data_IF_181230811475
#
_entry.id   IF_181230811475
#
_cell.length_a   1.000
_cell.length_b   1.000
_cell.length_c   1.000
_cell.angle_alpha   90.00
_cell.angle_beta   90.00
_cell.angle_gamma   90.00
#
_symmetry.space_group_name_H-M   'P 1'
#
loop_
_entity.id
_entity.type
_entity.pdbx_description
1 polymer ?
#
# COMPACT_ATOMS: atom_id res chain seq x y z
N UNK A 1 5.52 -16.97 -9.66
CA UNK A 1 5.88 -17.10 -8.35
C UNK A 1 5.92 -18.28 -7.74
N UNK A 2 7.17 -18.34 -6.47
CA UNK A 2 7.74 -19.94 -5.99
C UNK A 2 6.65 -20.57 -5.38
N UNK A 3 6.32 -21.91 -5.63
CA UNK A 3 5.28 -22.79 -5.39
C UNK A 3 5.12 -22.95 -4.14
N UNK A 4 6.14 -23.07 -3.16
CA UNK A 4 6.33 -22.69 -1.67
C UNK A 4 7.42 -22.51 -1.28
N UNK A 5 7.23 -21.46 -0.41
CA UNK A 5 8.50 -21.10 0.43
C UNK A 5 8.56 -21.17 2.11
N UNK A 6 10.00 -20.95 2.75
CA UNK A 6 10.36 -21.47 4.19
C UNK A 6 10.22 -20.45 5.27
N UNK A 7 9.25 -20.11 5.80
CA UNK A 7 9.70 -19.54 7.21
C UNK A 7 10.41 -20.12 8.56
N UNK A 8 10.57 -19.60 9.36
CA UNK A 8 10.99 -20.06 10.85
C UNK A 8 9.89 -20.57 11.29
N UNK A 9 8.66 -20.63 10.90
CA UNK A 9 7.64 -21.77 11.84
C UNK A 9 7.09 -22.62 10.94
N UNK A 10 8.03 -22.53 9.34
CA UNK A 10 7.49 -24.00 8.62
C UNK A 10 7.25 -23.89 6.99
N UNK A 11 6.70 -24.96 6.74
CA UNK A 11 6.25 -24.34 5.12
C UNK A 11 4.96 -23.78 4.38
N UNK A 12 5.24 -22.55 3.79
CA UNK A 12 4.17 -22.44 3.17
C UNK A 12 4.05 -22.48 1.62
N UNK A 13 2.68 -22.87 1.30
CA UNK A 13 2.32 -23.15 0.04
C UNK A 13 1.97 -21.69 -0.50
N UNK A 14 1.80 -21.31 -1.99
CA UNK A 14 1.26 -20.48 -2.76
C UNK A 14 -0.14 -20.70 -3.22
N UNK A 15 -1.18 -19.69 -2.72
CA UNK A 15 -2.36 -19.67 -3.47
C UNK A 15 -2.83 -19.20 -4.21
N UNK A 16 -2.35 -17.45 -4.39
CA UNK A 16 -2.89 -16.51 -5.45
C UNK A 16 -1.95 -15.54 -5.64
N UNK A 17 -1.62 -15.37 -6.76
CA UNK A 17 -0.58 -14.21 -7.17
C UNK A 17 -1.76 -12.66 -7.35
N UNK A 18 -1.39 -11.76 -6.86
CA UNK A 18 -1.92 -10.61 -6.81
C UNK A 18 -1.88 -9.86 -8.10
N UNK A 19 -0.61 -9.54 -8.30
CA UNK A 19 0.12 -8.71 -9.22
C UNK A 19 1.33 -9.65 -9.80
N UNK A 20 1.30 -8.97 -10.77
CA UNK A 20 2.55 -9.89 -11.89
C UNK A 20 2.60 -8.69 -12.86
N UNK A 21 3.76 -7.32 -12.40
CA UNK A 21 3.84 -6.24 -13.18
C UNK A 21 5.15 -6.31 -13.40
N UNK A 22 6.31 -5.38 -14.37
CA UNK A 22 7.14 -5.45 -14.43
C UNK A 22 7.94 -4.75 -13.52
N UNK A 23 7.85 -4.50 -12.38
CA UNK A 23 7.96 -3.73 -11.12
C UNK A 23 8.53 -4.57 -10.27
N UNK A 24 7.23 -5.75 -9.80
CA UNK A 24 6.61 -6.08 -8.53
C UNK A 24 5.70 -7.11 -8.88
N UNK A 25 6.07 -8.50 -8.06
CA UNK A 25 5.69 -9.70 -8.00
C UNK A 25 5.09 -9.99 -6.44
N UNK A 26 3.83 -10.00 -5.95
CA UNK A 26 2.77 -10.35 -4.93
C UNK A 26 2.43 -11.32 -4.89
N UNK A 27 2.36 -12.29 -4.00
CA UNK A 27 1.47 -13.55 -4.07
C UNK A 27 1.02 -13.93 -2.59
N UNK A 28 -0.14 -14.41 -2.05
CA UNK A 28 -0.64 -14.80 -1.11
C UNK A 28 -0.45 -16.36 -1.11
N UNK A 29 0.35 -16.95 0.39
CA UNK A 29 0.83 -17.96 0.74
C UNK A 29 0.00 -18.80 2.07
N UNK A 30 -0.24 -19.65 2.06
CA UNK A 30 -0.36 -20.49 3.55
C UNK A 30 0.18 -21.53 4.25
N UNK A 31 -0.07 -21.30 5.42
CA UNK A 31 1.22 -22.14 6.17
C UNK A 31 0.47 -22.22 7.60
N UNK A 32 1.53 -22.71 8.25
CA UNK A 32 1.15 -22.70 9.97
C UNK A 32 0.79 -21.53 11.02
N UNK A 33 1.19 -20.70 10.64
CA UNK A 33 0.48 -19.52 11.46
C UNK A 33 -0.29 -18.62 10.72
N UNK A 34 -1.55 -19.40 9.61
CA UNK A 34 -1.95 -18.43 8.48
C UNK A 34 -1.40 -17.93 7.15
N UNK A 35 -2.10 -17.19 6.82
CA UNK A 35 -1.39 -16.52 5.83
C UNK A 35 -0.88 -15.49 5.68
N UNK A 36 0.18 -15.07 4.42
CA UNK A 36 1.12 -14.44 4.34
C UNK A 36 1.29 -14.11 2.90
N UNK A 37 1.92 -13.03 2.69
CA UNK A 37 1.89 -11.76 1.53
C UNK A 37 3.83 -12.01 1.50
N UNK A 38 3.71 -12.75 -0.02
CA UNK A 38 5.56 -12.54 -0.33
C UNK A 38 5.42 -11.24 -1.53
N UNK A 39 6.02 -10.26 -1.27
CA UNK A 39 6.37 -9.48 -1.99
C UNK A 39 7.95 -9.62 -2.74
N UNK A 40 8.12 -9.29 -4.04
CA UNK A 40 9.54 -9.89 -4.89
C UNK A 40 9.70 -8.35 -5.74
N UNK A 41 10.69 -7.81 -5.39
CA UNK A 41 11.15 -6.56 -6.30
C UNK A 41 11.50 -7.10 -7.45
N UNK A 42 10.66 -6.87 -9.00
CA UNK A 42 11.11 -7.90 -10.00
C UNK A 42 11.77 -6.24 -10.91
N UNK A 43 12.85 -5.76 -11.10
CA UNK A 43 13.89 -5.15 -11.74
C UNK A 43 14.65 -5.84 -12.97
N UNK A 44 13.51 -5.68 -13.97
CA UNK A 44 14.26 -5.64 -15.49
C UNK A 44 15.43 -4.70 -15.77
N UNK A 45 16.72 -5.82 -16.48
CA UNK A 45 17.95 -4.39 -16.81
C UNK A 45 16.95 -2.73 -17.26
N UNK A 46 17.81 -1.44 -16.76
CA UNK A 46 17.62 -0.61 -17.36
C UNK A 46 18.66 -0.58 -18.67
N UNK A 47 18.27 -0.71 -19.94
CA UNK A 47 19.05 -0.73 -21.00
C UNK A 47 20.43 -1.94 -20.92
N UNK A 48 19.76 -2.92 -20.54
CA UNK A 48 20.51 -4.43 -20.88
C UNK A 48 21.73 -4.08 -19.37
N UNK A 49 21.15 -2.89 -18.51
CA UNK A 49 22.17 -3.27 -17.38
C UNK A 49 21.64 -3.81 -15.96
N UNK A 50 21.74 -5.09 -15.40
CA UNK A 50 21.47 -5.37 -13.96
C UNK A 50 21.08 -4.27 -13.00
N UNK A 51 20.21 -4.17 -12.63
CA UNK A 51 19.69 -3.37 -11.57
C UNK A 51 19.27 -3.87 -10.42
N UNK A 52 19.67 -5.57 -10.17
CA UNK A 52 19.92 -5.75 -9.22
C UNK A 52 20.04 -4.95 -7.31
N UNK A 53 21.29 -3.88 -7.42
CA UNK A 53 21.30 -3.31 -6.66
C UNK A 53 20.43 -2.18 -5.87
N UNK A 54 19.72 -2.09 -6.82
CA UNK A 54 18.61 -1.09 -6.51
C UNK A 54 17.25 -1.47 -6.52
N UNK A 55 17.07 -2.74 -7.24
CA UNK A 55 16.13 -3.69 -6.29
C UNK A 55 15.97 -4.07 -4.87
N UNK A 56 17.65 -4.90 -4.08
CA UNK A 56 17.36 -4.76 -3.03
C UNK A 56 17.61 -3.88 -2.46
N UNK A 57 18.11 -2.12 -2.61
CA UNK A 57 17.95 -0.91 -2.02
C UNK A 57 16.50 -0.88 -1.76
N UNK A 58 15.58 -0.71 -2.44
CA UNK A 58 14.33 -0.55 -2.19
C UNK A 58 13.88 -1.43 -1.52
N UNK A 59 13.77 -2.93 -1.30
CA UNK A 59 13.63 -3.93 -0.61
C UNK A 59 13.91 -3.74 1.11
N UNK A 60 15.33 -3.47 0.90
CA UNK A 60 16.07 -3.27 2.09
C UNK A 60 15.59 -1.57 3.16
N UNK A 61 14.74 -0.78 2.37
CA UNK A 61 14.04 0.39 2.65
C UNK A 61 12.82 0.29 3.01
N UNK A 62 12.06 -0.21 2.17
CA UNK A 62 10.70 -1.14 2.80
C UNK A 62 10.50 -2.03 3.92
N UNK A 63 11.68 -2.93 3.75
CA UNK A 63 12.19 -3.61 4.91
C UNK A 63 12.26 -2.70 6.20
N UNK A 64 12.90 -1.65 5.51
CA UNK A 64 13.47 -0.93 7.07
C UNK A 64 12.29 -0.09 7.85
N UNK A 65 11.07 0.03 7.03
CA UNK A 65 9.65 0.50 7.28
C UNK A 65 9.22 -0.41 8.22
N UNK A 66 9.02 -1.20 7.81
CA UNK A 66 8.07 -2.34 8.27
C UNK A 66 8.72 -2.67 9.99
N UNK A 67 10.30 -2.94 9.90
CA UNK A 67 10.79 -2.85 11.20
C UNK A 67 10.61 -1.55 12.11
N UNK A 68 10.65 -0.63 11.80
CA UNK A 68 10.56 0.56 12.72
C UNK A 68 9.04 0.76 12.86
N UNK A 69 8.01 0.00 12.38
CA UNK A 69 6.43 0.18 12.80
C UNK A 69 5.66 -1.38 12.94
N UNK A 70 6.84 -2.51 13.58
CA UNK A 70 6.71 -3.54 13.83
C UNK A 70 5.51 -4.02 14.76
N UNK A 71 5.33 -3.37 15.60
CA UNK A 71 4.74 -3.07 16.65
C UNK A 71 3.39 -2.31 16.82
N UNK A 72 3.11 -1.57 15.11
CA UNK A 72 1.79 -0.35 15.33
C UNK A 72 0.46 -1.52 15.05
N UNK A 73 -0.15 -1.24 15.91
CA UNK A 73 -1.82 -2.16 15.47
C UNK A 73 -2.19 -1.55 14.12
N UNK A 74 -2.52 -2.38 12.80
CA UNK A 74 -3.36 -1.99 11.79
C UNK A 74 -1.75 -1.86 10.57
N UNK A 75 -1.15 -2.15 11.21
CA UNK A 75 0.50 -2.43 9.95
C UNK A 75 0.66 -4.02 10.30
N UNK A 76 0.73 -4.35 9.15
CA UNK A 76 0.75 -6.13 8.94
C UNK A 76 2.46 -6.34 9.33
N UNK A 77 2.27 -7.79 9.96
CA UNK A 77 3.42 -7.97 11.07
C UNK A 77 4.35 -8.76 9.89
N UNK A 78 5.57 -7.64 10.39
CA UNK A 78 6.83 -8.08 9.21
C UNK A 78 7.24 -9.62 9.43
N UNK A 79 7.20 -10.48 8.47
CA UNK A 79 7.79 -12.16 8.88
C UNK A 79 9.37 -12.19 8.14
N UNK A 80 9.94 -10.93 8.00
CA UNK A 80 11.43 -11.35 7.21
C UNK A 80 11.29 -11.11 6.00
N UNK A 81 13.44 -11.13 5.71
CA UNK A 81 13.52 -11.27 3.94
C UNK A 81 13.26 -12.72 3.67
N UNK A 82 12.88 -12.37 1.93
CA UNK A 82 13.12 -13.90 1.31
C UNK A 82 13.72 -13.18 0.02
N UNK A 83 14.98 -13.94 0.02
CA UNK A 83 15.95 -13.44 -1.19
C UNK A 83 16.21 -12.15 -1.04
N UNK A 84 16.87 -12.06 -1.91
CA UNK A 84 18.46 -10.57 -1.73
C UNK A 84 16.82 -8.90 -2.40
N UNK A 85 16.07 -9.31 -3.12
CA UNK A 85 15.00 -8.29 -3.79
C UNK A 85 13.55 -8.83 -3.03
N UNK A 86 13.06 -9.61 -1.95
CA UNK A 86 12.02 -10.01 -1.95
C UNK A 86 11.76 -9.89 0.02
N UNK A 87 10.51 -9.78 0.39
CA UNK A 87 9.95 -10.27 1.89
C UNK A 87 8.68 -10.33 2.19
N UNK A 88 8.69 -11.15 3.47
CA UNK A 88 6.96 -11.30 4.07
C UNK A 88 6.58 -10.61 5.24
N UNK A 89 5.88 -10.64 5.13
CA UNK A 89 4.61 -10.01 5.69
C UNK A 89 3.16 -10.76 5.95
N UNK A 90 2.37 -10.53 7.12
CA UNK A 90 0.96 -10.79 7.36
C UNK A 90 0.59 -10.68 6.29
N UNK A 91 -0.53 -11.93 6.08
CA UNK A 91 -1.62 -11.07 5.21
C UNK A 91 -3.00 -11.05 6.39
N UNK A 92 -3.03 -9.58 5.79
CA UNK A 92 -4.73 -8.73 6.77
C UNK A 92 -5.55 -9.68 6.18
N UNK A 93 -6.63 -10.25 6.80
CA UNK A 93 -8.05 -10.39 6.28
C UNK A 93 -9.03 -9.49 6.26
N UNK A 94 -9.59 -8.79 5.14
CA UNK A 94 -10.56 -8.04 4.64
C UNK A 94 -10.32 -8.09 2.96
N UNK A 95 -10.37 -6.33 2.89
CA UNK A 95 -11.08 -5.94 1.66
C UNK A 95 -10.46 -4.45 1.85
N UNK A 96 -9.78 -3.75 0.59
CA UNK A 96 -9.31 -2.69 0.28
C UNK A 96 -10.75 -1.37 0.65
N UNK A 97 -10.66 -0.58 0.76
CA UNK A 97 -11.33 0.30 0.79
C UNK A 97 -12.06 0.52 0.09
N UNK A 98 -13.08 0.54 -0.34
CA UNK A 98 -14.09 0.72 -1.71
C UNK A 98 -14.61 2.09 -2.08
N UNK A 99 -15.40 2.57 -3.08
CA UNK A 99 -15.82 4.44 -3.24
C UNK A 99 -16.66 4.43 -2.89
N UNK A 100 -17.24 5.17 -1.66
CA UNK A 100 -17.96 5.64 -0.97
C UNK A 100 -18.74 4.54 0.19
N UNK A 101 -17.89 3.88 0.67
CA UNK A 101 -17.87 2.19 1.37
C UNK A 101 -18.11 3.13 2.91
N UNK A 102 -19.18 2.46 3.77
CA UNK A 102 -20.46 3.11 5.03
C UNK A 102 -19.02 1.92 5.69
N UNK A 103 -17.94 2.51 6.57
CA UNK A 103 -17.45 2.11 7.60
C UNK A 103 -17.78 2.37 9.47
N UNK A 104 -17.12 1.61 10.18
CA UNK A 104 -17.52 1.68 11.48
C UNK A 104 -16.63 3.09 11.79
N UNK A 105 -17.99 3.31 13.23
CA UNK A 105 -17.48 4.69 13.56
C UNK A 105 -16.00 4.90 14.04
N UNK A 106 -15.21 4.11 14.57
CA UNK A 106 -13.56 4.25 14.82
C UNK A 106 -13.02 4.17 13.61
N UNK A 107 -13.16 3.81 12.72
CA UNK A 107 -12.30 3.60 11.35
C UNK A 107 -11.15 4.33 11.20
N UNK A 108 -12.12 5.75 11.28
CA UNK A 108 -11.11 6.88 10.76
C UNK A 108 -10.10 7.55 12.01
N UNK A 109 -10.95 7.51 12.70
CA UNK A 109 -10.30 7.95 14.70
C UNK A 109 -8.72 7.00 14.86
N UNK A 110 -9.15 5.66 14.33
CA UNK A 110 -8.09 4.51 14.43
C UNK A 110 -6.83 5.00 13.58
N UNK A 111 -7.50 5.06 12.10
CA UNK A 111 -6.17 5.18 10.95
C UNK A 111 -5.61 6.53 11.19
N UNK A 112 -6.25 7.84 11.79
CA UNK A 112 -5.88 8.57 12.90
C UNK A 112 -4.46 8.22 13.14
N UNK A 113 -4.96 7.83 14.38
CA UNK A 113 -4.15 7.19 15.43
C UNK A 113 -2.64 6.42 14.69
N UNK A 114 -3.13 5.67 13.89
CA UNK A 114 -2.03 4.58 13.15
C UNK A 114 -1.36 5.60 12.52
N UNK A 115 -1.83 6.62 11.74
CA UNK A 115 -1.05 7.92 11.12
C UNK A 115 0.27 8.33 12.24
N UNK A 116 -0.51 8.84 12.95
CA UNK A 116 0.34 9.58 13.93
C UNK A 116 1.05 8.70 14.69
N UNK A 117 1.40 7.38 14.79
CA UNK A 117 2.22 6.47 15.32
C UNK A 117 3.35 6.27 14.15
N UNK A 118 2.66 5.94 13.07
CA UNK A 118 4.01 6.45 12.24
C UNK A 118 4.91 7.85 12.20
N UNK A 119 4.16 8.72 11.89
CA UNK A 119 4.85 10.06 12.32
C UNK A 119 5.81 10.28 13.65
N UNK A 120 5.23 9.52 14.75
CA UNK A 120 6.29 10.06 16.03
C UNK A 120 7.17 8.95 15.63
N UNK A 121 6.95 8.01 15.06
CA UNK A 121 8.67 6.87 14.66
C UNK A 121 9.52 7.31 13.35
N UNK A 122 8.79 9.09 13.05
CA UNK A 122 9.86 9.56 11.45
C UNK A 122 9.43 8.68 10.05
N UNK A 123 8.10 8.51 10.41
CA UNK A 123 7.76 7.80 9.03
C UNK A 123 6.50 8.41 8.63
N UNK A 124 6.61 9.00 7.42
CA UNK A 124 5.98 9.37 6.55
C UNK A 124 5.21 8.33 5.44
N UNK A 125 4.13 8.31 5.41
CA UNK A 125 3.49 7.29 5.05
C UNK A 125 3.80 7.38 3.15
N UNK A 126 3.29 8.97 2.79
CA UNK A 126 3.23 8.93 1.51
C UNK A 126 2.67 8.56 0.03
N UNK A 127 1.59 7.53 0.28
CA UNK A 127 0.72 6.80 -0.60
C UNK A 127 -0.96 7.24 -0.33
N UNK A 128 -1.08 7.90 0.75
CA UNK A 128 -2.49 7.47 1.36
C UNK A 128 -3.24 7.97 0.58
N UNK A 129 -3.18 8.57 -0.71
CA UNK A 129 -3.76 8.96 -1.74
C UNK A 129 -4.94 7.87 -1.94
N UNK A 130 -4.11 6.57 -2.44
CA UNK A 130 -4.69 5.69 -2.77
C UNK A 130 -5.44 4.79 -1.49
N UNK A 131 -6.57 4.68 -1.94
CA UNK A 131 -7.58 3.98 -0.87
C UNK A 131 -6.97 2.34 -1.17
N UNK A 132 -6.79 2.23 -1.90
CA UNK A 132 -6.25 0.86 -2.44
C UNK A 132 -5.34 0.34 -1.37
N UNK A 133 -4.54 0.96 -0.71
CA UNK A 133 -3.31 0.74 0.40
C UNK A 133 -3.86 0.75 1.73
N UNK A 134 -5.51 0.86 1.79
CA UNK A 134 -6.37 1.63 3.22
C UNK A 134 -6.97 -0.01 2.80
N UNK A 135 -6.70 -0.86 4.00
CA UNK A 135 -7.70 -2.26 4.08
C UNK A 135 -8.88 -1.88 5.16
N UNK A 136 -9.57 -2.53 5.09
CA UNK A 136 -10.69 -2.45 5.86
C UNK A 136 -10.64 -3.88 6.50
N UNK A 137 -10.19 -4.00 7.82
CA UNK A 137 -9.96 -5.94 8.18
C UNK A 137 -11.59 -6.08 8.07
N UNK A 138 -11.57 -7.57 8.46
CA UNK A 138 -12.68 -8.24 9.07
C UNK A 138 -13.14 -7.77 10.25
N UNK A 139 -12.00 -7.63 11.59
CA UNK A 139 -12.58 -6.67 12.72
C UNK A 139 -13.10 -5.31 12.52
N UNK A 140 -13.57 -4.96 10.92
CA UNK A 140 -13.79 -3.57 10.79
C UNK A 140 -12.43 -2.28 11.19
N UNK A 141 -11.25 -2.89 11.55
CA UNK A 141 -10.29 -1.27 11.76
C UNK A 141 -9.33 -1.33 10.19
N UNK A 142 -8.83 -0.11 10.64
CA UNK A 142 -8.13 0.50 9.46
C UNK A 142 -6.44 -1.00 9.39
N UNK A 143 -6.28 -0.84 8.43
CA UNK A 143 -4.75 -1.49 8.32
C UNK A 143 -4.03 -0.51 7.23
N UNK A 144 -2.82 -0.58 7.55
CA UNK A 144 -1.96 0.19 5.92
C UNK A 144 -1.48 -0.81 5.18
N UNK A 145 -0.93 -0.63 4.49
CA UNK A 145 -0.66 -1.92 3.15
C UNK A 145 0.58 -1.11 2.19
N UNK A 146 1.77 -2.01 1.84
CA UNK A 146 2.42 -0.78 0.85
C UNK A 146 3.37 -0.09 1.20
N UNK A 147 4.36 0.03 1.90
CA UNK A 147 5.41 0.90 2.22
C UNK A 147 5.99 1.86 1.26
N UNK A 148 6.25 0.92 0.06
CA UNK A 148 7.05 1.02 -0.49
C UNK A 148 7.53 2.53 -1.27
N UNK A 149 6.66 3.36 -1.01
CA UNK A 149 7.21 4.69 -0.78
C UNK A 149 7.40 5.87 -0.18
N UNK A 150 6.96 5.21 1.22
CA UNK A 150 7.13 5.74 2.67
C UNK A 150 8.70 6.49 2.84
N UNK A 151 8.59 7.19 3.66
CA UNK A 151 9.54 7.79 3.47
C UNK A 151 9.84 8.11 5.40
N UNK A 152 10.84 6.94 5.10
CA UNK A 152 11.93 7.07 7.24
C UNK A 152 12.72 7.55 7.18
N UNK A 153 12.35 8.43 8.42
CA UNK A 153 13.90 9.29 8.55
C UNK A 153 14.34 9.68 10.06
N UNK A 154 15.00 8.38 10.51
CA UNK A 154 15.42 8.34 11.87
C UNK A 154 16.66 9.48 12.35
N UNK A 155 16.68 9.80 13.28
CA UNK A 155 17.66 10.56 14.13
C UNK A 155 18.78 9.71 13.67
N UNK A 156 19.57 8.94 14.13
CA UNK A 156 20.60 7.92 14.13
C UNK A 156 20.27 6.89 12.97
N UNK A 157 21.15 5.72 12.28
CA UNK A 157 21.13 4.92 11.77
C UNK A 157 20.75 4.66 10.39
N UNK A 158 20.74 6.13 9.70
CA UNK A 158 20.74 5.64 8.41
C UNK A 158 21.49 5.70 7.63
N UNK A 159 20.94 4.82 6.36
CA UNK A 159 21.26 3.58 5.77
C UNK A 159 21.19 3.93 4.01
N UNK A 160 22.16 3.36 3.37
CA UNK A 160 22.50 3.96 1.78
C UNK A 160 22.67 5.49 1.47
N UNK A 161 21.27 5.95 0.68
CA UNK A 161 21.71 7.16 -0.14
C UNK A 161 21.25 8.17 1.01
N UNK A 162 20.57 7.76 2.09
CA UNK A 162 20.41 8.78 3.42
C UNK A 162 21.60 9.25 4.25
N UNK A 163 22.67 8.63 4.10
CA UNK A 163 23.56 9.17 4.70
C UNK A 163 24.58 9.98 3.97
N UNK A 164 23.94 10.54 2.86
CA UNK A 164 24.93 11.83 1.89
C UNK A 164 23.86 12.93 1.68
N UNK A 165 22.37 12.82 2.61
CA UNK A 165 21.45 13.76 2.40
C UNK A 165 21.45 14.52 3.62
N UNK A 166 21.27 15.78 3.45
CA UNK A 166 21.33 16.97 4.62
C UNK A 166 20.41 16.97 5.87
N UNK A 167 20.53 16.59 6.67
CA UNK A 167 19.32 16.61 7.63
C UNK A 167 18.38 17.19 8.10
N UNK A 168 18.46 18.47 7.37
CA UNK A 168 17.84 19.37 7.48
C UNK A 168 17.06 19.34 6.30
N UNK A 169 17.19 18.74 4.86
CA UNK A 169 16.25 18.21 3.91
C UNK A 169 15.47 17.28 4.20
N UNK A 170 16.12 15.89 4.78
CA UNK A 170 15.39 15.05 5.13
C UNK A 170 14.28 15.20 5.70
N UNK A 171 14.55 16.26 7.69
CA UNK A 171 13.34 16.68 8.12
C UNK A 171 12.20 17.44 7.24
N UNK A 172 12.44 18.34 6.52
CA UNK A 172 12.17 19.07 5.39
C UNK A 172 10.95 18.04 4.71
N UNK A 173 11.19 17.21 3.95
CA UNK A 173 10.79 16.04 3.43
C UNK A 173 10.04 15.56 4.13
N UNK A 174 10.07 15.13 5.55
CA UNK A 174 9.39 14.43 6.02
C UNK A 174 8.28 15.25 6.72
N UNK A 175 8.83 16.08 7.12
CA UNK A 175 7.23 16.96 7.57
C UNK A 175 6.59 17.60 6.24
N UNK A 176 6.74 18.05 5.16
CA UNK A 176 6.30 17.96 4.13
C UNK A 176 4.92 16.37 3.52
N UNK A 177 5.52 15.41 3.38
CA UNK A 177 5.12 14.49 3.06
C UNK A 177 4.33 14.09 4.76
N UNK A 178 4.28 13.93 5.46
CA UNK A 178 3.31 14.12 7.08
C UNK A 178 2.21 15.08 6.74
N UNK A 179 2.28 16.12 6.21
CA UNK A 179 1.12 16.99 6.02
C UNK A 179 0.48 16.30 5.07
N UNK A 180 1.20 16.08 3.68
CA UNK A 180 0.39 15.38 2.42
C UNK A 180 -0.49 14.12 2.80
N UNK A 181 -0.01 12.92 4.05
CA UNK A 181 -1.21 12.33 4.67
C UNK A 181 -2.19 12.54 5.51
N UNK A 182 -1.93 13.24 6.18
CA UNK A 182 -2.88 14.80 6.44
C UNK A 182 -3.97 14.89 6.00
N UNK A 183 -3.62 15.11 5.30
CA UNK A 183 -4.42 15.97 3.78
C UNK A 183 -5.42 14.39 2.77
N UNK A 184 -4.06 13.53 3.10
CA UNK A 184 -4.99 12.61 2.10
C UNK A 184 -6.11 11.89 3.18
N UNK A 185 -5.64 11.74 4.54
CA UNK A 185 -6.66 10.99 5.59
C UNK A 185 -7.54 11.80 5.55
N UNK A 186 -7.49 13.38 5.94
CA UNK A 186 -9.08 14.00 5.59
C UNK A 186 -9.99 14.06 4.70
N UNK A 187 -9.13 14.00 3.60
CA UNK A 187 -9.94 13.67 2.51
C UNK A 187 -10.74 12.39 2.19
N UNK A 188 -10.22 11.60 3.02
CA UNK A 188 -10.71 10.00 2.73
C UNK A 188 -11.78 10.13 3.96
N UNK A 189 -11.67 10.72 5.03
CA UNK A 189 -13.13 10.99 5.73
C UNK A 189 -13.79 11.87 5.57
N UNK A 190 -13.89 12.78 5.06
CA UNK A 190 -14.87 13.61 4.47
C UNK A 190 -15.62 12.84 3.62
N UNK A 191 -14.97 11.94 2.87
CA UNK A 191 -15.82 11.32 2.02
C UNK A 191 -16.94 10.13 2.24
N UNK A 192 -16.39 9.42 3.35
CA UNK A 192 -16.73 7.83 4.14
C UNK A 192 -17.92 8.46 4.86
N UNK A 193 -17.31 9.12 5.80
CA UNK A 193 -17.80 9.85 7.12
C UNK A 193 -17.81 11.54 7.38
N UNK A 194 -18.24 12.11 6.61
CA UNK A 194 -18.24 13.57 6.91
C UNK A 194 -18.94 14.16 8.04
N UNK A 195 -19.95 13.46 8.86
CA UNK A 195 -20.45 13.48 9.81
C UNK A 195 -19.82 13.58 11.08
N UNK A 196 -18.88 12.90 10.96
CA UNK A 196 -17.83 12.89 12.31
C UNK A 196 -16.51 14.17 11.88
N UNK A 197 -16.43 15.13 11.30
CA UNK A 197 -15.83 16.09 10.75
C UNK A 197 -16.36 17.44 11.43
N UNK A 198 -15.21 17.90 12.89
CA UNK A 198 -15.09 19.00 12.71
C UNK A 198 -15.31 20.01 11.75
N UNK A 199 -15.92 21.45 12.01
CA UNK A 199 -16.05 22.29 10.89
C UNK A 199 -13.99 22.56 10.56
N UNK A 200 -13.31 22.36 11.76
CA UNK A 200 -11.88 23.00 11.07
C UNK A 200 -10.99 21.89 10.30
N UNK A 201 -11.91 21.17 10.44
CA UNK A 201 -11.20 19.34 9.65
C UNK A 201 -12.03 19.52 8.35
N UNK A 202 -13.29 19.35 8.41
CA UNK A 202 -13.76 19.67 7.09
C UNK A 202 -13.06 20.66 6.48
N UNK A 203 -13.00 21.90 6.55
CA UNK A 203 -12.63 22.95 5.90
C UNK A 203 -11.08 22.87 5.39
N UNK A 204 -10.05 22.00 6.49
CA UNK A 204 -8.71 21.44 5.71
C UNK A 204 -8.42 20.21 5.15
N UNK A 205 -9.67 19.48 4.72
CA UNK A 205 -9.95 18.80 4.01
C UNK A 205 -10.00 18.95 2.53
N UNK A 206 -10.46 20.08 2.19
CA UNK A 206 -10.63 21.10 0.80
C UNK A 206 -8.98 21.67 0.58
N UNK A 207 -8.58 22.18 1.51
CA UNK A 207 -6.96 22.89 1.61
C UNK A 207 -5.66 22.45 1.11
N UNK A 208 -5.33 22.01 0.13
CA UNK A 208 -4.90 21.60 -0.87
C UNK A 208 -3.86 22.29 -0.14
N UNK A 209 -2.22 21.67 -0.11
CA UNK A 209 -1.30 21.71 0.22
C UNK A 209 -0.49 22.38 -1.02
N UNK A 210 -0.12 23.15 -0.38
CA UNK A 210 1.60 23.70 -2.15
C UNK A 210 1.93 22.31 -2.82
N UNK A 211 2.44 21.21 -2.03
CA UNK A 211 3.31 20.16 -2.34
C UNK A 211 2.45 19.49 -3.40
N UNK A 212 0.93 19.35 -3.24
CA UNK A 212 -0.27 18.47 -3.91
C UNK A 212 -0.32 18.97 -5.06
N UNK A 213 -0.56 20.43 -5.10
CA UNK A 213 -0.58 21.18 -6.54
C UNK A 213 0.49 21.37 -6.95
N UNK A 214 1.32 21.33 -6.48
CA UNK A 214 3.20 21.29 -7.01
C UNK A 214 3.14 19.87 -8.05
N UNK A 215 3.00 18.86 -7.04
CA UNK A 215 3.27 17.03 -8.00
C UNK A 215 2.16 17.20 -8.56
N UNK A 216 0.87 17.67 -8.64
CA UNK A 216 -0.22 17.59 -9.63
C UNK A 216 -0.05 18.76 -11.02
N UNK A 217 0.44 20.00 -11.16
CA UNK A 217 1.58 20.49 -11.78
C UNK A 217 2.24 19.92 -12.57
N UNK A 218 3.70 19.43 -11.85
CA UNK A 218 4.49 18.50 -12.55
C UNK A 218 3.79 16.90 -13.48
N UNK A 219 2.91 16.42 -12.46
CA UNK A 219 2.45 14.98 -13.15
C UNK A 219 1.66 14.99 -14.03
N UNK A 220 0.83 16.10 -13.77
CA UNK A 220 -0.68 16.40 -15.00
C UNK A 220 0.07 16.06 -16.24
N UNK A 221 0.88 17.07 -16.93
CA UNK A 221 1.10 17.01 -18.18
C UNK A 221 1.66 16.30 -18.71
N UNK A 222 2.55 15.04 -17.94
CA UNK A 222 3.28 13.69 -18.15
C UNK A 222 1.93 12.57 -18.32
N UNK A 223 0.96 13.02 -17.39
CA UNK A 223 -0.23 12.12 -17.34
C UNK A 223 -1.10 12.42 -18.66
N UNK A 224 -0.71 13.02 -18.55
CA UNK A 224 -1.75 13.87 -20.21
C UNK A 224 -1.18 13.23 -21.54
N UNK A 225 -0.05 13.16 -21.57
CA UNK A 225 0.91 12.53 -22.72
C UNK A 225 1.32 11.26 -22.74
N UNK A 226 1.07 10.61 -21.43
CA UNK A 226 1.12 9.15 -21.45
C UNK A 226 -0.53 8.30 -22.05
N UNK A 227 -1.77 9.05 -21.29
CA UNK A 227 -3.01 8.72 -22.25
C UNK A 227 -3.01 8.78 -23.17
N UNK A 228 -2.60 10.16 -23.75
CA UNK A 228 -2.78 10.42 -25.45
C UNK A 228 -1.97 9.31 -25.79
N UNK A 229 -0.74 8.97 -25.49
CA UNK A 229 0.10 7.71 -25.85
C UNK A 229 -0.39 6.72 -26.33
N UNK A 230 -0.88 6.21 -25.24
CA UNK A 230 -1.97 5.04 -24.69
C UNK A 230 -3.06 4.91 -25.80
N UNK A 231 -4.19 5.95 -25.74
CA UNK A 231 -5.24 6.50 -26.98
C UNK A 231 -5.04 6.05 -28.00
N UNK A 232 -3.65 6.21 -28.40
CA UNK A 232 -2.70 5.93 -29.87
C UNK A 232 -2.55 4.37 -29.82
N UNK A 233 -2.19 3.91 -29.40
CA UNK A 233 -1.28 2.77 -29.08
C UNK A 233 -2.56 1.36 -28.95
N UNK A 234 -3.65 2.13 -28.36
CA UNK A 234 -4.65 0.71 -27.29
C UNK A 234 -6.32 1.41 -27.75
N UNK A 235 -6.48 2.30 -28.53
CA UNK A 235 -7.56 3.15 -28.68
C UNK A 235 -7.84 3.36 -27.26
N UNK A 236 -7.64 2.87 -26.24
CA UNK A 236 -7.83 3.09 -25.11
C UNK A 236 -7.64 4.52 -23.95
N UNK A 237 -8.10 5.62 -23.30
CA UNK A 237 -7.29 6.69 -23.05
C UNK A 237 -6.79 6.10 -20.93
N UNK A 238 -7.23 5.11 -20.59
CA UNK A 238 -6.86 4.51 -19.51
C UNK A 238 -6.40 3.31 -19.48
N UNK A 239 -5.18 2.55 -18.99
CA UNK A 239 -4.51 1.49 -18.61
C UNK A 239 -5.85 0.61 -18.16
N UNK A 240 -5.96 -0.51 -18.27
CA UNK A 240 -7.11 -1.56 -17.64
C UNK A 240 -6.64 -1.34 -16.04
N UNK A 241 -5.30 -1.16 -15.55
CA UNK A 241 -4.59 -0.81 -14.37
C UNK A 241 -5.27 0.02 -13.73
N UNK A 242 -6.39 0.80 -13.91
CA UNK A 242 -6.85 1.79 -13.40
C UNK A 242 -8.41 1.87 -13.07
N UNK A 243 -8.55 0.66 -13.39
CA UNK A 243 -9.92 0.45 -12.65
C UNK A 243 -9.97 -0.41 -11.15
N UNK A 244 -8.87 -0.22 -10.80
CA UNK A 244 -8.80 -1.17 -9.80
C UNK A 244 -8.66 -2.96 -9.96
N UNK A 245 -8.24 -3.56 -9.36
CA UNK A 245 -8.48 -5.14 -9.21
C UNK A 245 -9.42 -5.48 -9.53
N UNK A 246 -10.67 -6.11 -10.36
CA UNK A 246 -11.85 -6.39 -10.76
C UNK A 246 -11.21 -7.29 -9.74
N UNK A 247 -12.42 -7.61 -9.03
CA UNK A 247 -12.48 -8.50 -8.06
C UNK A 247 -13.75 -9.56 -8.85
N UNK A 248 -13.03 -9.92 -9.74
CA UNK A 248 -13.81 -11.24 -10.09
C UNK A 248 -14.48 -12.19 -8.92
N UNK A 249 -15.12 -11.99 -8.78
CA UNK A 249 -15.72 -13.17 -7.77
C UNK A 249 -16.02 -14.21 -8.62
N UNK A 250 -14.87 -15.54 -8.82
CA UNK A 250 -15.04 -16.66 -9.37
C UNK A 250 -15.82 -17.52 -8.12
N UNK A 251 -17.02 -17.16 -7.45
CA UNK A 251 -17.90 -18.48 -6.86
C UNK A 251 -18.24 -19.27 -7.91
N UNK A 252 -17.91 -20.43 -7.90
CA UNK A 252 -18.27 -21.29 -8.66
C UNK A 252 -20.23 -21.66 -7.96
N UNK A 253 -20.99 -21.56 -8.87
CA UNK A 253 -22.13 -21.49 -8.62
C UNK A 253 -22.56 -23.10 -9.43
N UNK A 254 -22.42 -23.73 -9.04
CA UNK A 254 -22.64 -25.34 -8.90
C UNK A 254 -22.92 -26.06 -7.45
N UNK A 255 -24.22 -25.29 -7.23
CA UNK A 255 -25.27 -26.35 -6.26
C UNK A 255 -26.58 -26.45 -7.16
N UNK A 256 -27.07 -27.31 -7.25
CA UNK A 256 -28.42 -27.11 -7.76
C UNK A 256 -29.15 -28.24 -6.40
N UNK A 257 -29.87 -27.46 -5.96
CA UNK A 257 -30.96 -28.65 -5.15
C UNK A 257 -31.86 -28.97 -6.17
N UNK A 258 -31.90 -30.68 -6.02
CA UNK A 258 -32.91 -31.40 -5.92
C UNK A 258 -33.81 -31.62 -5.42
N UNK A 259 -35.47 -30.89 -5.09
CA UNK A 259 -36.49 -31.21 -4.25
C UNK A 259 -36.82 -32.68 -4.28
N UNK A 260 -36.62 -33.32 -3.72
CA UNK A 260 -37.19 -34.27 -3.09
C UNK A 260 -38.57 -34.46 -2.49
N UNK A 261 -39.48 -35.25 -3.38
CA UNK A 261 -40.95 -35.17 -2.65
C UNK A 261 -40.86 -36.32 -1.70
N UNK A 262 -41.64 -35.91 -0.42
CA UNK A 262 -41.65 -37.13 0.56
C UNK A 262 -42.25 -36.33 2.05
N UNK A 263 -43.55 -36.10 2.47
CA UNK A 263 -44.93 -36.75 2.53
C UNK A 263 -45.97 -35.98 2.45
#
# INVERSE_FOLDING_TARGET
MPARIILSDGEYRHLRTYKHDFFAATGLYAGPSGKVILKLGRLVGLLGLPMSWLGRYLADRECAVYRSVADVPGVPRYLGRWGETGFVHQFVEGHPLQRNESVVDEFFPELDRLLGELHTRNVAYADLEKRENILVGDDGRPWLIDFQISWHWPPSGRQGGQRVVPDELGKFILLRLRQADRYHLLKHWRRHRADQLTVAQLEASYRRGFFVELHRRVTRPLTLLRRAALKKLTGRSRSAKQDGPEFLESSDAGFTPQASKQD
#
